data_IF_462232783835
#
_entry.id   IF_462232783835
#
_cell.length_a   1.000
_cell.length_b   1.000
_cell.length_c   1.000
_cell.angle_alpha   90.00
_cell.angle_beta   90.00
_cell.angle_gamma   90.00
#
_symmetry.space_group_name_H-M   'P 1'
#
loop_
_entity.id
_entity.type
_entity.pdbx_description
1 polymer ?
#
# COMPACT_ATOMS: atom_id res chain seq x y z
N UNK A 1 -7.08 42.42 -8.56
CA UNK A 1 -8.43 41.20 -8.78
C UNK A 1 -7.94 40.16 -8.24
N UNK A 2 -7.88 40.00 -7.31
CA UNK A 2 -6.96 38.55 -6.47
C UNK A 2 -8.19 38.09 -5.62
N UNK A 3 -9.06 38.04 -5.29
CA UNK A 3 -10.07 37.99 -4.05
C UNK A 3 -11.46 36.73 -4.31
N UNK A 4 -11.70 37.07 -5.36
CA UNK A 4 -12.75 36.56 -6.20
C UNK A 4 -12.87 34.76 -6.41
N UNK A 5 -11.30 34.33 -6.41
CA UNK A 5 -11.21 32.49 -6.93
C UNK A 5 -11.60 31.73 -5.79
N UNK A 6 -11.04 32.17 -4.35
CA UNK A 6 -10.57 31.65 -3.13
C UNK A 6 -12.15 30.97 -2.89
N UNK A 7 -13.08 32.12 -2.94
CA UNK A 7 -14.01 31.94 -2.30
C UNK A 7 -15.39 31.06 -2.82
N UNK A 8 -15.05 30.77 -3.89
CA UNK A 8 -15.96 30.33 -4.71
C UNK A 8 -15.33 28.77 -4.53
N UNK A 9 -13.92 28.34 -4.72
CA UNK A 9 -13.90 26.64 -4.08
C UNK A 9 -14.15 26.04 -2.40
N UNK A 10 -14.31 27.36 -1.39
CA UNK A 10 -14.48 26.88 -0.21
C UNK A 10 -16.53 27.06 0.17
N UNK A 11 -16.92 27.56 -0.49
CA UNK A 11 -18.68 27.67 -0.60
C UNK A 11 -19.09 26.31 -1.20
N UNK A 12 -18.25 25.51 -1.93
CA UNK A 12 -18.45 24.32 -2.34
C UNK A 12 -18.06 23.14 -1.62
N UNK A 13 -17.10 23.50 -0.78
CA UNK A 13 -16.52 22.23 0.42
C UNK A 13 -17.29 22.45 1.46
N UNK A 14 -18.38 23.73 1.62
CA UNK A 14 -19.22 23.79 2.86
C UNK A 14 -20.43 22.99 2.48
N UNK A 15 -20.81 23.55 1.12
CA UNK A 15 -22.17 22.31 0.67
C UNK A 15 -21.53 21.33 0.79
N UNK A 16 -20.92 20.34 0.49
CA UNK A 16 -20.53 19.19 0.65
C UNK A 16 -20.45 18.66 2.11
N UNK A 17 -20.05 19.45 2.62
CA UNK A 17 -19.83 18.74 4.14
C UNK A 17 -21.28 19.11 4.96
N UNK A 18 -22.11 20.19 4.54
CA UNK A 18 -23.79 19.52 4.66
C UNK A 18 -24.36 18.39 4.22
N UNK A 19 -24.29 18.55 2.72
CA UNK A 19 -24.51 16.91 2.58
C UNK A 19 -24.11 15.56 2.86
N UNK A 20 -22.77 15.44 3.49
CA UNK A 20 -22.08 14.44 4.27
C UNK A 20 -23.08 14.44 5.23
N UNK A 21 -23.23 15.52 6.39
CA UNK A 21 -23.55 15.69 7.50
C UNK A 21 -24.98 15.05 7.02
N UNK A 22 -25.89 15.37 6.48
CA UNK A 22 -27.13 14.92 6.42
C UNK A 22 -27.53 13.51 6.20
N UNK A 23 -26.19 13.06 5.29
CA UNK A 23 -25.93 11.52 5.07
C UNK A 23 -25.44 10.16 5.97
N UNK A 24 -25.17 10.65 7.33
CA UNK A 24 -24.87 9.77 8.28
C UNK A 24 -25.51 8.43 8.56
N UNK A 25 -26.85 8.73 8.30
CA UNK A 25 -27.68 7.39 8.10
C UNK A 25 -27.97 6.56 6.98
N UNK A 26 -27.56 7.01 5.66
CA UNK A 26 -27.25 6.89 4.47
C UNK A 26 -26.02 6.32 3.67
N UNK A 27 -25.28 5.12 4.33
CA UNK A 27 -24.14 4.83 3.60
C UNK A 27 -23.96 4.96 2.28
N UNK A 28 -24.57 4.56 1.64
CA UNK A 28 -24.48 4.35 -0.20
C UNK A 28 -24.38 5.81 -0.78
N UNK A 29 -25.17 6.76 0.24
CA UNK A 29 -24.37 8.00 -0.25
C UNK A 29 -23.32 8.67 0.27
N UNK A 30 -22.89 8.35 1.51
CA UNK A 30 -21.61 8.64 1.87
C UNK A 30 -20.40 8.34 1.25
N UNK A 31 -20.51 6.49 0.42
CA UNK A 31 -19.57 6.06 0.00
C UNK A 31 -19.76 6.68 -1.27
N UNK A 32 -21.05 7.56 -2.09
CA UNK A 32 -21.02 8.16 -3.53
C UNK A 32 -20.50 9.41 -3.19
N UNK A 33 -20.48 10.40 -2.11
CA UNK A 33 -19.99 11.46 -1.81
C UNK A 33 -17.86 11.38 -1.73
N UNK A 34 -17.88 10.08 -1.29
CA UNK A 34 -16.37 10.29 -0.50
C UNK A 34 -15.53 9.69 -1.22
N UNK A 35 -15.94 8.18 -2.29
CA UNK A 35 -14.94 7.20 -2.81
C UNK A 35 -14.16 8.07 -4.17
N UNK A 36 -15.33 8.92 -4.69
CA UNK A 36 -14.43 9.46 -5.88
C UNK A 36 -13.83 10.56 -5.67
N UNK A 37 -13.31 11.36 -4.57
CA UNK A 37 -12.66 12.24 -3.83
C UNK A 37 -11.22 12.00 -3.88
N UNK A 38 -10.40 13.12 -4.93
CA UNK A 38 -8.94 13.04 -4.39
C UNK A 38 -8.63 13.08 -3.76
N UNK A 39 -7.18 13.15 -3.55
CA UNK A 39 -6.59 13.15 -2.04
C UNK A 39 -6.70 14.36 -1.49
N UNK A 40 -6.41 15.65 -2.45
CA UNK A 40 -6.70 16.96 -2.38
C UNK A 40 -7.44 17.03 -1.66
N UNK A 41 -8.91 16.94 -2.17
CA UNK A 41 -10.58 17.25 -2.06
C UNK A 41 -10.96 16.86 -0.45
N UNK A 42 -10.49 15.26 0.13
CA UNK A 42 -10.24 14.81 0.75
C UNK A 42 -9.95 15.51 1.91
N UNK A 43 -9.03 16.32 1.68
CA UNK A 43 -8.36 16.76 2.86
C UNK A 43 -9.10 18.12 3.22
N UNK A 44 -9.11 18.81 2.02
CA UNK A 44 -10.36 20.05 2.06
C UNK A 44 -11.29 19.89 2.84
N UNK A 45 -11.92 18.78 2.44
CA UNK A 45 -13.33 18.45 3.34
C UNK A 45 -13.00 18.06 4.77
N UNK A 46 -12.08 17.06 4.96
CA UNK A 46 -11.89 17.03 6.41
C UNK A 46 -11.55 18.50 7.64
N UNK A 47 -10.79 19.16 6.84
CA UNK A 47 -10.40 20.66 7.42
C UNK A 47 -12.08 21.32 7.23
N UNK A 48 -12.38 21.53 6.29
CA UNK A 48 -13.93 22.20 6.45
C UNK A 48 -15.03 21.57 6.74
N UNK A 49 -15.11 20.58 7.09
CA UNK A 49 -16.04 19.77 7.94
C UNK A 49 -15.63 20.01 9.45
N UNK A 50 -14.38 20.13 10.19
CA UNK A 50 -14.28 20.26 11.11
C UNK A 50 -14.51 21.37 11.49
N UNK A 51 -13.62 22.55 10.55
CA UNK A 51 -14.50 23.82 10.66
C UNK A 51 -15.84 24.21 11.22
N UNK A 52 -16.61 23.58 10.21
CA UNK A 52 -18.19 24.17 10.65
C UNK A 52 -18.79 22.97 11.31
N UNK A 53 -18.30 21.74 11.70
CA UNK A 53 -18.87 20.70 13.14
C UNK A 53 -18.13 21.20 14.30
N UNK A 54 -17.16 21.25 14.24
CA UNK A 54 -16.14 21.47 15.46
C UNK A 54 -15.08 19.91 15.46
N UNK A 55 -15.37 18.98 15.12
CA UNK A 55 -15.16 17.70 14.77
C UNK A 55 -14.68 16.84 13.46
N UNK A 56 -13.52 16.31 13.57
CA UNK A 56 -12.89 15.56 12.02
C UNK A 56 -14.11 14.42 12.02
N UNK A 57 -14.41 14.66 10.45
CA UNK A 57 -15.55 13.82 9.72
C UNK A 57 -15.14 12.14 10.05
N UNK A 58 -13.50 11.66 10.39
CA UNK A 58 -12.79 10.34 10.55
C UNK A 58 -13.53 9.64 11.66
N UNK A 59 -13.13 10.79 13.13
CA UNK A 59 -13.81 10.05 14.19
C UNK A 59 -15.31 9.81 14.55
N UNK A 60 -15.83 10.22 13.65
CA UNK A 60 -17.41 9.82 13.37
C UNK A 60 -17.69 8.71 12.42
N UNK A 61 -16.85 8.50 11.53
CA UNK A 61 -16.47 7.01 10.88
C UNK A 61 -16.03 6.27 11.41
N UNK A 62 -14.94 6.61 12.27
CA UNK A 62 -14.62 5.27 13.64
C UNK A 62 -15.40 4.78 14.33
N UNK A 63 -16.56 5.83 14.70
CA UNK A 63 -17.09 5.53 15.64
C UNK A 63 -18.24 4.69 15.26
N UNK A 64 -18.75 4.84 14.04
CA UNK A 64 -19.82 4.29 13.13
C UNK A 64 -19.15 2.85 12.75
N UNK A 65 -18.09 2.71 12.90
CA UNK A 65 -17.59 1.86 12.72
C UNK A 65 -17.46 0.62 13.78
N UNK A 66 -17.27 1.14 14.94
CA UNK A 66 -17.50 0.30 16.02
C UNK A 66 -18.91 -0.29 16.76
N UNK A 67 -19.53 1.01 16.33
CA UNK A 67 -21.19 0.45 16.77
C UNK A 67 -22.04 -0.29 15.56
N UNK A 68 -21.26 -0.40 14.52
CA UNK A 68 -21.90 -1.20 13.55
C UNK A 68 -21.32 -2.88 13.54
N UNK A 69 -19.75 -3.09 14.15
CA UNK A 69 -19.25 -4.06 14.73
C UNK A 69 -19.93 -4.81 15.93
N UNK A 70 -20.84 -4.48 17.30
CA UNK A 70 -21.11 -4.86 18.23
C UNK A 70 -22.78 -6.55 17.48
N UNK A 71 -23.42 -5.87 15.91
CA UNK A 71 -24.08 -6.60 15.63
C UNK A 71 -23.91 -7.55 14.93
N UNK A 72 -24.22 -8.74 15.61
CA UNK A 72 -24.10 -10.63 15.29
C UNK A 72 -23.89 -10.60 13.36
N UNK A 73 -24.68 -9.88 13.01
CA UNK A 73 -24.70 -9.77 11.16
C UNK A 73 -24.09 -8.87 10.55
N UNK A 74 -23.32 -7.85 11.32
CA UNK A 74 -22.73 -6.55 10.80
C UNK A 74 -21.55 -6.49 10.57
N UNK A 75 -20.72 -7.56 10.47
CA UNK A 75 -19.75 -8.04 9.44
C UNK A 75 -19.06 -7.05 8.22
N UNK A 76 -19.95 -6.50 7.61
CA UNK A 76 -19.81 -6.42 6.12
C UNK A 76 -20.16 -4.61 6.29
N UNK A 77 -21.21 -3.78 7.30
CA UNK A 77 -21.23 -2.67 8.02
C UNK A 77 -19.67 -1.81 8.44
N UNK A 78 -19.53 -2.89 8.84
CA UNK A 78 -18.22 -2.55 9.68
C UNK A 78 -16.91 -2.02 8.74
N UNK A 79 -16.95 -3.13 7.55
CA UNK A 79 -15.76 -2.79 6.72
C UNK A 79 -15.93 -1.75 5.87
N UNK A 80 -17.08 -1.17 5.40
CA UNK A 80 -17.37 0.25 4.85
C UNK A 80 -16.71 1.27 5.39
N UNK A 81 -17.31 1.57 6.82
CA UNK A 81 -16.88 2.32 7.67
C UNK A 81 -15.18 2.20 8.00
N UNK A 82 -14.93 1.35 8.22
CA UNK A 82 -13.25 1.25 8.22
C UNK A 82 -12.52 1.65 7.10
N UNK A 83 -13.44 1.42 5.81
CA UNK A 83 -12.54 1.35 4.52
C UNK A 83 -12.49 3.53 4.40
N UNK A 84 -13.63 3.49 4.25
CA UNK A 84 -14.21 5.39 4.52
C UNK A 84 -13.11 6.07 5.37
N UNK A 85 -12.78 5.84 6.52
CA UNK A 85 -12.07 6.52 7.63
C UNK A 85 -10.74 6.02 7.19
N UNK A 86 -9.93 5.39 6.90
CA UNK A 86 -8.70 4.84 6.29
C UNK A 86 -8.79 5.43 4.91
N UNK A 87 -9.52 5.68 4.59
CA UNK A 87 -9.43 6.97 2.79
C UNK A 87 -9.36 8.19 3.05
N UNK A 88 -9.96 8.37 4.09
CA UNK A 88 -10.19 9.79 4.42
C UNK A 88 -8.81 10.79 4.90
N UNK A 89 -8.21 9.79 5.58
CA UNK A 89 -6.69 9.78 6.49
C UNK A 89 -5.85 10.59 5.66
N UNK A 90 -4.89 10.52 6.17
CA UNK A 90 -3.94 11.28 4.96
C UNK A 90 -2.98 9.57 4.93
N UNK A 91 -2.41 9.43 3.51
CA UNK A 91 -2.11 7.81 3.31
C UNK A 91 -0.84 8.08 4.35
N UNK A 92 0.58 8.83 5.13
CA UNK A 92 1.20 8.06 6.03
C UNK A 92 1.08 7.99 7.34
N UNK A 93 -0.38 9.06 7.87
CA UNK A 93 -1.34 7.87 8.77
C UNK A 93 -2.17 6.77 8.23
N UNK A 94 -2.55 6.84 7.63
CA UNK A 94 -3.06 5.38 6.65
C UNK A 94 -2.14 4.32 6.61
N UNK A 95 -0.86 4.86 6.31
CA UNK A 95 0.44 3.68 6.19
C UNK A 95 0.81 3.38 7.51
N UNK A 96 0.87 3.92 8.52
CA UNK A 96 0.90 3.86 9.65
C UNK A 96 0.37 3.00 10.44
N UNK A 97 -0.86 3.14 10.33
CA UNK A 97 -2.49 2.32 11.01
C UNK A 97 -2.12 0.47 9.87
N UNK A 98 -2.02 0.83 8.98
CA UNK A 98 -1.56 -0.74 7.86
C UNK A 98 -0.72 -1.34 8.74
N UNK A 99 0.74 -0.80 9.29
CA UNK A 99 1.84 -1.25 9.68
C UNK A 99 1.76 -2.06 10.76
N UNK A 100 0.39 -0.82 11.91
CA UNK A 100 0.35 -1.42 13.09
C UNK A 100 -0.40 -2.64 13.14
N UNK A 101 -1.43 -2.94 12.12
CA UNK A 101 -2.59 -3.73 11.65
C UNK A 101 -1.86 -5.32 11.45
N UNK A 102 -0.76 -4.73 10.65
CA UNK A 102 -0.03 -5.72 10.10
C UNK A 102 1.24 -6.83 11.07
N UNK A 103 0.86 -5.92 12.02
CA UNK A 103 2.07 -6.30 13.36
C UNK A 103 1.09 -7.28 13.93
N UNK A 104 0.22 -7.02 14.06
CA UNK A 104 -0.55 -7.10 15.66
C UNK A 104 -1.78 -8.45 15.80
N UNK A 105 -2.19 -8.99 13.95
CA UNK A 105 -3.22 -9.94 13.59
C UNK A 105 -2.73 -11.27 13.86
N UNK A 106 -2.19 -12.09 15.31
CA UNK A 106 -1.67 -12.90 15.06
C UNK A 106 -0.47 -14.11 14.59
N UNK A 107 -0.96 -13.60 12.96
CA UNK A 107 -0.23 -13.78 11.95
C UNK A 107 0.55 -12.26 11.18
N UNK A 108 2.01 -12.35 11.25
CA UNK A 108 2.70 -11.09 10.79
C UNK A 108 2.17 -10.87 9.26
N UNK A 109 1.46 -9.85 9.04
CA UNK A 109 1.47 -9.16 7.13
C UNK A 109 2.56 -8.86 6.65
N UNK A 110 3.35 -9.57 6.33
CA UNK A 110 4.85 -8.78 5.59
C UNK A 110 4.53 -8.46 4.55
N UNK A 111 3.20 -8.78 3.95
CA UNK A 111 3.10 -8.36 2.39
C UNK A 111 2.92 -7.26 2.54
N UNK A 112 1.98 -6.55 3.71
CA UNK A 112 1.55 -5.02 3.86
C UNK A 112 2.82 -4.04 4.50
N UNK A 113 3.89 -4.54 4.75
CA UNK A 113 4.70 -3.83 5.09
C UNK A 113 5.69 -3.49 3.74
N UNK A 114 6.30 -4.88 2.75
CA UNK A 114 6.67 -4.88 2.09
C UNK A 114 6.06 -3.59 0.84
N UNK A 115 4.70 -3.58 0.86
CA UNK A 115 3.96 -2.82 -0.02
C UNK A 115 4.35 -1.97 0.17
N UNK A 116 4.60 -0.80 1.58
CA UNK A 116 4.74 0.27 2.15
C UNK A 116 6.26 0.40 1.67
N UNK A 117 7.21 0.07 2.21
CA UNK A 117 8.62 0.41 2.28
C UNK A 117 9.02 0.37 0.59
N UNK A 118 8.51 -0.38 -0.24
CA UNK A 118 9.06 -0.65 -1.73
C UNK A 118 8.23 0.83 -2.44
N UNK A 119 7.31 1.10 -1.84
CA UNK A 119 6.19 1.93 -2.78
C UNK A 119 6.05 3.09 -2.11
N UNK A 120 6.95 3.82 -0.96
CA UNK A 120 6.69 4.94 -1.10
C UNK A 120 8.14 5.95 -1.01
N UNK A 121 8.17 6.88 -1.21
CA UNK A 121 9.19 7.85 -0.86
C UNK A 121 10.01 8.21 0.61
N UNK A 122 11.12 7.99 1.09
CA UNK A 122 11.56 8.39 2.33
C UNK A 122 10.96 9.40 3.13
N UNK A 123 10.61 10.25 1.99
CA UNK A 123 9.79 11.44 3.02
C UNK A 123 8.56 10.87 3.63
N UNK A 124 8.00 9.82 3.11
CA UNK A 124 6.73 9.31 3.10
C UNK A 124 6.88 8.03 4.09
N UNK A 125 8.02 7.40 4.56
CA UNK A 125 7.92 6.50 4.87
C UNK A 125 8.96 7.27 6.55
N UNK A 126 9.35 8.40 6.53
CA UNK A 126 9.76 9.27 7.55
C UNK A 126 8.45 9.63 8.12
N UNK A 127 7.09 10.38 7.64
CA UNK A 127 6.25 10.91 7.68
C UNK A 127 5.28 9.72 8.59
N UNK A 128 5.33 8.12 7.65
CA UNK A 128 4.90 7.74 8.57
C UNK A 128 4.99 6.66 9.74
N UNK A 129 6.33 7.06 10.19
CA UNK A 129 7.58 6.39 11.14
C UNK A 129 7.01 7.54 12.62
N UNK A 130 6.73 8.36 11.98
CA UNK A 130 6.52 9.74 12.94
C UNK A 130 4.71 9.73 13.31
N UNK A 131 3.90 9.43 12.34
CA UNK A 131 2.32 9.28 12.67
C UNK A 131 2.28 8.03 13.42
N UNK A 132 2.74 6.52 12.96
CA UNK A 132 2.79 5.49 13.94
C UNK A 132 3.52 5.78 15.16
N UNK A 133 4.34 6.63 15.92
CA UNK A 133 4.65 6.78 17.21
C UNK A 133 4.29 7.86 17.76
N UNK A 134 3.27 8.80 17.08
CA UNK A 134 2.17 9.67 18.35
C UNK A 134 1.03 8.76 18.34
N UNK A 135 0.90 8.10 17.32
CA UNK A 135 -0.29 7.27 17.51
C UNK A 135 -0.65 6.07 18.28
N UNK A 136 0.20 5.37 17.99
CA UNK A 136 0.65 3.88 19.28
C UNK A 136 1.29 4.08 20.22
N UNK A 137 2.45 4.85 20.20
CA UNK A 137 3.53 5.11 21.22
C UNK A 137 4.25 4.03 21.18
N UNK A 138 5.11 3.27 19.84
CA UNK A 138 5.76 2.41 19.86
C UNK A 138 6.60 3.00 18.54
N UNK A 139 7.93 2.37 18.25
CA UNK A 139 8.72 2.00 16.90
C UNK A 139 8.56 0.91 16.40
N UNK A 140 8.18 1.50 14.73
CA UNK A 140 8.07 0.70 13.76
C UNK A 140 9.46 -0.04 13.89
N UNK A 141 10.57 0.62 13.57
CA UNK A 141 11.51 -0.04 13.38
C UNK A 141 12.15 -1.36 14.79
N UNK A 142 11.37 -0.84 16.06
CA UNK A 142 11.73 -2.06 16.87
C UNK A 142 11.15 -3.05 17.33
N UNK A 143 9.35 -2.92 16.76
CA UNK A 143 8.62 -3.55 16.41
C UNK A 143 8.81 -4.69 15.21
N UNK A 144 9.38 -4.14 14.54
CA UNK A 144 9.46 -5.36 13.30
C UNK A 144 10.81 -6.36 13.34
N UNK A 145 11.76 -5.67 14.34
CA UNK A 145 13.22 -6.60 15.09
C UNK A 145 12.67 -7.44 15.85
N UNK A 146 11.82 -7.34 16.88
CA UNK A 146 11.11 -7.77 17.46
C UNK A 146 10.04 -8.82 17.25
N UNK A 147 9.47 -9.08 16.55
CA UNK A 147 8.70 -9.96 15.86
C UNK A 147 9.74 -11.99 15.75
N UNK A 148 8.72 -12.19 16.78
CA UNK A 148 9.04 -13.67 16.60
C UNK A 148 7.90 -15.03 16.32
N UNK A 149 7.94 -15.98 15.28
CA UNK A 149 9.68 -16.29 15.18
C UNK A 149 10.25 -15.63 13.88
N UNK A 150 11.76 -15.61 13.79
CA UNK A 150 12.74 -14.83 13.40
C UNK A 150 12.17 -15.30 11.79
N UNK A 151 12.04 -14.43 10.73
CA UNK A 151 11.45 -14.15 9.66
C UNK A 151 12.12 -13.57 8.26
N UNK A 152 12.68 -14.32 6.97
CA UNK A 152 13.31 -13.62 6.32
C UNK A 152 12.87 -12.22 6.01
N UNK A 153 11.19 -11.65 5.78
CA UNK A 153 10.91 -10.88 5.39
C UNK A 153 11.23 -9.48 6.38
N UNK A 154 11.93 -9.64 7.64
CA UNK A 154 12.11 -8.97 9.03
C UNK A 154 13.63 -8.44 8.58
N UNK A 155 14.44 -9.06 8.03
CA UNK A 155 16.05 -8.62 7.52
C UNK A 155 15.78 -7.73 6.59
N UNK A 156 14.85 -8.06 5.49
CA UNK A 156 14.33 -7.45 4.43
C UNK A 156 14.20 -6.36 4.57
N UNK A 157 12.88 -6.20 5.16
CA UNK A 157 12.17 -4.94 6.17
C UNK A 157 13.25 -3.78 6.76
N UNK A 158 14.22 -4.29 7.59
CA UNK A 158 15.37 -3.43 8.26
C UNK A 158 15.62 -3.00 7.35
N UNK A 159 16.67 -4.24 6.30
CA UNK A 159 17.41 -3.46 5.30
C UNK A 159 16.83 -2.24 4.25
N UNK A 160 15.87 -2.21 3.81
CA UNK A 160 14.69 -1.22 3.30
C UNK A 160 14.88 -0.07 3.90
N UNK A 161 14.05 -0.06 5.82
CA UNK A 161 14.17 0.55 6.64
C UNK A 161 15.38 1.90 6.46
N UNK A 162 16.94 0.65 6.64
CA UNK A 162 18.02 1.32 6.54
C UNK A 162 18.07 1.99 4.87
N UNK A 163 17.47 2.22 3.93
CA UNK A 163 17.75 2.61 2.70
C UNK A 163 17.16 3.76 2.77
N UNK A 164 15.77 3.86 3.49
CA UNK A 164 15.21 5.11 3.43
C UNK A 164 15.81 6.55 4.43
N UNK A 165 16.95 5.69 5.31
CA UNK A 165 17.55 6.83 5.72
C UNK A 165 18.96 6.84 5.11
N UNK A 166 19.03 6.80 4.01
CA UNK A 166 20.36 6.74 3.23
C UNK A 166 19.43 7.58 1.72
N UNK A 167 19.57 8.94 1.96
CA UNK A 167 19.02 9.59 0.73
C UNK A 167 20.06 11.21 1.04
N UNK A 168 20.25 11.95 0.15
CA UNK A 168 20.37 11.91 -1.58
C UNK A 168 21.36 11.48 -2.54
N UNK A 169 21.15 10.54 -3.43
CA UNK A 169 22.17 10.61 -4.64
C UNK A 169 21.40 9.82 -5.78
N UNK A 170 22.04 10.70 -6.80
CA UNK A 170 20.73 10.83 -8.11
C UNK A 170 21.70 9.45 -8.39
N UNK A 171 20.72 8.21 -8.96
CA UNK A 171 20.80 7.14 -9.95
C UNK A 171 22.33 7.25 -10.73
N UNK A 172 22.95 6.06 -10.60
CA UNK A 172 24.32 6.03 -11.06
C UNK A 172 24.02 4.63 -11.96
N UNK A 173 24.16 4.85 -12.90
CA UNK A 173 24.46 3.48 -14.24
C UNK A 173 25.84 2.15 -13.82
N UNK A 174 26.85 3.13 -13.49
CA UNK A 174 28.20 2.28 -12.72
C UNK A 174 27.66 1.50 -11.72
N UNK A 175 26.80 2.09 -10.86
CA UNK A 175 26.70 1.75 -9.36
C UNK A 175 25.66 0.58 -9.74
N UNK A 176 24.70 0.52 -10.59
CA UNK A 176 23.90 -0.10 -10.96
C UNK A 176 24.62 -1.59 -11.64
N UNK A 177 25.24 -1.08 -12.70
CA UNK A 177 26.19 -2.32 -13.36
C UNK A 177 27.11 -3.44 -11.82
N UNK A 178 27.95 -2.69 -11.13
CA UNK A 178 28.60 -2.94 -10.23
C UNK A 178 27.78 -3.76 -9.39
N UNK A 179 26.66 -3.43 -8.66
CA UNK A 179 25.42 -4.48 -7.88
C UNK A 179 25.12 -5.36 -8.35
N UNK A 180 24.93 -5.20 -9.78
CA UNK A 180 24.43 -6.03 -10.68
C UNK A 180 25.17 -7.57 -10.78
N UNK A 181 26.96 -7.27 -11.22
CA UNK A 181 27.77 -8.20 -10.60
C UNK A 181 28.26 -8.78 -9.75
N UNK A 182 28.07 -7.93 -8.47
CA UNK A 182 27.86 -8.24 -6.62
C UNK A 182 26.96 -9.38 -7.23
N UNK A 183 25.55 -9.04 -7.42
CA UNK A 183 24.10 -10.06 -7.00
C UNK A 183 24.66 -12.10 -7.83
N UNK A 184 25.28 -11.60 -9.18
CA UNK A 184 25.61 -12.46 -9.95
C UNK A 184 26.79 -13.14 -9.29
N UNK A 185 27.87 -12.48 -9.17
CA UNK A 185 29.25 -13.82 -8.39
C UNK A 185 28.77 -14.24 -7.27
N UNK A 186 27.84 -13.22 -6.29
CA UNK A 186 27.25 -14.26 -4.90
C UNK A 186 26.29 -15.33 -5.22
N UNK A 187 25.45 -15.39 -6.30
CA UNK A 187 24.62 -16.56 -6.60
C UNK A 187 25.44 -17.42 -7.37
N UNK A 188 26.81 -17.51 -8.08
CA UNK A 188 27.76 -18.25 -8.58
C UNK A 188 28.49 -19.18 -7.67
N UNK A 189 28.23 -19.85 -7.49
CA UNK A 189 29.31 -21.07 -6.38
C UNK A 189 29.74 -20.85 -4.82
N UNK A 190 28.51 -19.80 -4.05
CA UNK A 190 28.26 -19.23 -2.73
C UNK A 190 27.45 -20.12 -1.73
N UNK A 191 28.01 -20.30 -0.52
CA UNK A 191 26.51 -20.92 0.04
C UNK A 191 25.84 -19.64 0.47
N UNK A 192 24.42 -19.95 0.09
CA UNK A 192 23.15 -19.02 0.56
C UNK A 192 23.43 -17.92 1.43
N UNK A 193 24.30 -18.41 2.41
CA UNK A 193 24.24 -16.67 3.38
C UNK A 193 25.36 -15.87 2.74
N UNK A 194 26.16 -16.45 1.72
CA UNK A 194 27.00 -15.44 1.48
C UNK A 194 26.03 -14.16 0.27
N UNK A 195 25.13 -14.69 -0.27
CA UNK A 195 24.33 -14.23 -1.14
C UNK A 195 22.88 -13.48 -0.31
N UNK A 196 22.44 -14.00 0.86
CA UNK A 196 21.75 -13.44 1.54
C UNK A 196 22.67 -11.99 2.28
N UNK A 197 23.44 -12.00 2.46
CA UNK A 197 24.27 -11.34 2.99
C UNK A 197 24.91 -9.90 1.82
N UNK A 198 25.24 -10.34 1.18
CA UNK A 198 25.06 -9.06 -0.25
C UNK A 198 23.79 -8.70 -0.61
N UNK A 199 23.07 -9.65 -0.75
CA UNK A 199 20.93 -8.83 -1.32
C UNK A 199 21.33 -7.52 -0.07
N UNK A 200 21.44 -8.30 1.17
CA UNK A 200 21.04 -7.16 2.78
C UNK A 200 21.81 -5.55 2.81
N UNK A 201 22.80 -6.38 2.36
CA UNK A 201 23.96 -4.97 2.02
C UNK A 201 23.11 -4.24 1.30
N UNK A 202 22.66 -4.51 0.06
CA UNK A 202 23.03 -3.69 -1.01
C UNK A 202 21.47 -3.20 -0.63
N UNK A 203 20.11 -3.92 -0.52
CA UNK A 203 18.87 -3.03 0.08
C UNK A 203 19.27 -2.62 0.76
N UNK A 204 20.29 -1.85 1.83
CA UNK A 204 19.97 -1.33 2.79
C UNK A 204 21.05 -0.25 2.25
N UNK A 205 21.54 0.15 1.38
CA UNK A 205 22.63 1.12 0.85
C UNK A 205 22.13 1.95 -0.12
N UNK A 206 21.23 1.47 -1.25
CA UNK A 206 20.61 1.45 -2.05
C UNK A 206 19.36 2.18 -1.56
N UNK A 207 19.02 3.39 -2.54
CA UNK A 207 17.85 3.83 -2.53
C UNK A 207 16.73 3.19 -3.69
N UNK A 208 15.76 2.71 -3.56
CA UNK A 208 14.83 2.06 -4.11
C UNK A 208 15.18 2.81 -5.83
N UNK A 209 14.93 3.81 -6.22
CA UNK A 209 15.43 3.51 -7.80
C UNK A 209 16.31 3.28 -8.03
N UNK A 210 17.99 3.31 -7.38
CA UNK A 210 18.82 2.68 -7.64
C UNK A 210 18.74 1.62 -7.90
N UNK A 211 18.19 0.41 -6.90
CA UNK A 211 17.99 -0.68 -7.01
C UNK A 211 17.24 -1.33 -7.70
N UNK A 212 15.98 -0.71 -8.69
CA UNK A 212 15.51 -1.07 -9.84
C UNK A 212 16.02 -0.78 -11.31
N UNK A 213 16.76 0.23 -11.10
CA UNK A 213 18.24 0.26 -12.02
C UNK A 213 19.60 -0.33 -12.12
N UNK A 214 19.69 -1.57 -11.24
CA UNK A 214 20.07 -2.54 -10.13
C UNK A 214 19.68 -3.82 -11.25
N UNK A 215 18.73 -4.36 -10.63
CA UNK A 215 17.94 -5.51 -11.42
C UNK A 215 17.87 -5.11 -12.82
N UNK A 216 17.39 -3.88 -13.34
CA UNK A 216 17.18 -4.15 -14.91
C UNK A 216 18.52 -4.24 -15.42
N UNK A 217 19.67 -3.63 -15.02
CA UNK A 217 21.26 -3.58 -15.46
C UNK A 217 21.35 -5.11 -15.03
N UNK A 218 20.74 -6.39 -14.23
CA UNK A 218 21.33 -7.25 -14.37
C UNK A 218 20.77 -8.13 -15.05
N UNK A 219 19.36 -7.76 -15.58
CA UNK A 219 18.45 -8.41 -16.68
C UNK A 219 18.80 -8.61 -18.54
N UNK A 220 20.11 -7.18 -18.37
CA UNK A 220 20.44 -6.70 -19.19
C UNK A 220 21.82 -6.83 -19.44
N UNK A 221 22.76 -7.42 -18.47
CA UNK A 221 24.28 -7.52 -18.73
C UNK A 221 23.77 -9.53 -18.62
N UNK A 222 23.07 -10.03 -17.92
CA UNK A 222 22.67 -11.98 -17.72
C UNK A 222 21.55 -12.13 -18.82
N UNK A 223 20.93 -11.16 -19.76
CA UNK A 223 20.12 -11.96 -20.52
C UNK A 223 18.50 -12.44 -19.50
N UNK A 224 18.54 -12.77 -17.91
CA UNK A 224 17.41 -12.98 -16.99
C UNK A 224 17.16 -11.97 -15.86
N UNK A 225 15.77 -12.02 -15.70
CA UNK A 225 15.77 -11.55 -14.43
C UNK A 225 16.16 -11.79 -13.05
N UNK A 226 16.99 -11.25 -12.09
CA UNK A 226 17.54 -12.05 -10.85
C UNK A 226 16.17 -12.62 -10.25
N UNK A 227 15.42 -12.34 -10.67
CA UNK A 227 14.15 -13.66 -9.69
C UNK A 227 13.56 -14.72 -10.38
N UNK A 228 14.18 -15.16 -11.94
CA UNK A 228 14.16 -15.97 -12.53
C UNK A 228 15.32 -17.19 -11.26
N UNK A 229 16.59 -16.77 -11.08
CA UNK A 229 17.26 -17.17 -10.40
C UNK A 229 16.86 -18.24 -8.72
N UNK A 230 16.09 -17.33 -8.65
CA UNK A 230 15.12 -17.70 -7.79
C UNK A 230 14.12 -18.71 -7.55
N UNK A 231 14.41 -19.47 -8.71
CA UNK A 231 12.97 -20.34 -8.86
C UNK A 231 13.81 -21.40 -8.70
N UNK A 232 14.89 -21.91 -8.31
CA UNK A 232 15.50 -23.33 -8.53
C UNK A 232 14.56 -24.11 -7.70
N UNK A 233 14.17 -25.75 -7.93
CA UNK A 233 13.11 -26.37 -7.18
C UNK A 233 13.61 -26.40 -5.41
N UNK A 234 15.26 -26.13 -4.88
CA UNK A 234 15.32 -26.33 -3.69
C UNK A 234 15.24 -24.56 -2.95
N UNK A 235 14.52 -23.67 -3.32
CA UNK A 235 14.25 -21.80 -2.93
C UNK A 235 14.17 -21.99 -1.60
N UNK A 236 14.82 -21.72 -0.60
CA UNK A 236 14.62 -21.11 0.53
C UNK A 236 13.65 -20.27 0.95
N UNK A 237 13.21 -20.02 2.30
CA UNK A 237 12.44 -18.96 2.56
C UNK A 237 12.52 -17.90 2.05
N UNK A 238 14.21 -17.61 2.59
CA UNK A 238 14.83 -16.08 2.02
C UNK A 238 14.75 -15.61 0.60
N UNK A 239 14.67 -16.63 -0.23
CA UNK A 239 14.54 -16.33 -1.99
C UNK A 239 13.43 -16.22 -2.14
N UNK A 240 12.23 -16.96 -1.63
CA UNK A 240 11.11 -16.59 -2.40
C UNK A 240 10.22 -15.21 -1.12
N UNK A 241 10.74 -15.04 -0.16
CA UNK A 241 10.76 -13.98 0.06
C UNK A 241 11.06 -12.39 -0.91
N UNK A 242 12.36 -12.60 -0.90
CA UNK A 242 13.33 -11.57 -1.78
C UNK A 242 12.38 -11.60 -3.07
N UNK A 243 11.87 -12.29 -3.55
CA UNK A 243 11.13 -12.43 -5.02
C UNK A 243 9.76 -11.86 -4.69
N UNK A 244 9.38 -11.92 -3.58
CA UNK A 244 7.90 -11.11 -3.67
C UNK A 244 8.52 -9.64 -3.69
N UNK A 245 9.54 -9.34 -2.56
CA UNK A 245 9.65 -8.22 -2.54
C UNK A 245 10.17 -7.50 -4.07
N UNK A 246 11.12 -7.88 -4.61
CA UNK A 246 11.80 -7.60 -5.88
C UNK A 246 10.35 -7.57 -7.00
N UNK A 247 9.66 -8.14 -7.26
CA UNK A 247 8.43 -8.28 -7.61
C UNK A 247 7.49 -7.03 -7.51
N UNK A 248 7.15 -6.90 -6.20
CA UNK A 248 6.35 -5.40 -5.71
C UNK A 248 7.09 -4.24 -5.91
N UNK A 249 8.91 -4.56 -6.02
CA UNK A 249 9.25 -3.44 -6.60
C UNK A 249 9.87 -2.93 -7.87
N UNK A 250 10.02 -3.83 -8.63
CA UNK A 250 10.00 -4.03 -10.21
C UNK A 250 9.18 -3.95 -11.19
N UNK A 251 7.92 -4.35 -10.72
CA UNK A 251 6.81 -4.69 -11.35
C UNK A 251 5.75 -4.72 -10.83
N UNK A 252 5.59 -3.59 -10.13
CA UNK A 252 3.94 -3.12 -9.25
C UNK A 252 2.25 -3.66 -9.88
N UNK A 253 2.49 -3.60 -11.03
CA UNK A 253 1.25 -3.65 -11.42
C UNK A 253 1.35 -5.29 -11.62
N UNK A 254 1.87 -5.74 -11.87
CA UNK A 254 1.92 -7.70 -11.50
C UNK A 254 1.54 -8.21 -10.53
N UNK A 255 2.47 -7.31 -9.35
CA UNK A 255 2.51 -7.53 -7.71
C UNK A 255 1.26 -7.41 -7.59
N UNK A 256 0.35 -6.11 -7.69
CA UNK A 256 -0.38 -5.70 -7.53
C UNK A 256 -1.91 -6.63 -7.63
N UNK A 257 -2.20 -6.79 -9.28
CA UNK A 257 -3.04 -7.73 -9.95
C UNK A 257 -3.09 -9.33 -9.10
N UNK A 258 -1.78 -9.58 -9.30
CA UNK A 258 -1.93 -11.28 -8.18
C UNK A 258 -2.59 -10.92 -7.34
N UNK A 259 -2.42 -9.87 -6.49
CA UNK A 259 -2.89 -10.00 -4.75
C UNK A 259 -3.85 -9.56 -4.39
N UNK A 260 -4.80 -8.85 -5.71
CA UNK A 260 -5.76 -8.71 -5.49
C UNK A 260 -7.32 -10.13 -6.09
N UNK A 261 -6.17 -10.55 -7.33
CA UNK A 261 -6.66 -11.82 -7.46
C UNK A 261 -6.66 -12.94 -6.84
N UNK A 262 -5.49 -13.23 -5.77
CA UNK A 262 -5.83 -14.12 -4.70
C UNK A 262 -6.68 -13.64 -4.07
N UNK A 263 -6.63 -12.50 -3.10
CA UNK A 263 -7.69 -11.83 -2.37
C UNK A 263 -9.04 -12.04 -2.29
N UNK A 264 -9.21 -11.68 -3.83
CA UNK A 264 -10.62 -12.07 -4.31
C UNK A 264 -11.04 -13.24 -4.51
N UNK A 265 -10.34 -13.87 -4.73
CA UNK A 265 -10.42 -15.55 -5.03
C UNK A 265 -10.45 -16.22 -3.56
N UNK A 266 -10.00 -15.88 -2.56
CA UNK A 266 -10.11 -15.93 -0.99
C UNK A 266 -8.76 -17.41 -0.80
N UNK A 267 -8.04 -16.96 -1.87
CA UNK A 267 -6.73 -18.27 -2.05
C UNK A 267 -5.05 -17.20 -1.04
N UNK A 268 -5.79 -16.24 -0.86
CA UNK A 268 -4.56 -15.63 0.34
C UNK A 268 -4.96 -15.72 1.83
N UNK A 269 -3.87 -16.07 2.86
CA UNK A 269 -4.27 -15.64 3.98
C UNK A 269 -4.32 -13.65 4.57
N UNK A 270 -3.63 -13.38 3.43
CA UNK A 270 -4.10 -11.91 3.77
C UNK A 270 -5.29 -10.99 3.38
N UNK A 271 -6.11 -10.99 5.01
CA UNK A 271 -7.50 -10.62 4.78
C UNK A 271 -7.87 -8.95 4.36
N UNK A 272 -6.57 -8.61 4.43
CA UNK A 272 -6.90 -6.97 4.28
C UNK A 272 -5.98 -6.25 3.01
N UNK A 273 -5.18 -7.43 1.69
CA UNK A 273 -5.27 -7.15 0.19
C UNK A 273 -5.64 -6.45 -0.19
N UNK A 274 -7.41 -6.84 -0.34
CA UNK A 274 -8.04 -5.93 -1.59
C UNK A 274 -8.73 -4.80 -0.99
N UNK A 275 -8.51 -4.29 0.49
CA UNK A 275 -8.80 -3.43 0.77
C UNK A 275 -7.89 -1.76 0.18
N UNK A 276 -6.50 -2.59 1.15
CA UNK A 276 -5.51 -1.84 0.60
C UNK A 276 -5.03 -1.43 -0.42
N UNK A 277 -5.15 -2.27 -1.25
CA UNK A 277 -4.20 -2.26 -2.52
C UNK A 277 -5.13 -1.02 -3.52
N UNK A 278 -7.03 -1.15 -3.35
CA UNK A 278 -7.43 -0.46 -3.81
C UNK A 278 -7.72 0.95 -3.38
N UNK A 279 -7.43 1.02 -1.98
CA UNK A 279 -7.14 2.52 -1.33
C UNK A 279 -5.83 3.06 -1.62
N UNK A 280 -4.48 2.07 -1.81
CA UNK A 280 -3.18 2.63 -2.19
C UNK A 280 -2.80 3.04 -3.40
N UNK A 281 -3.37 2.79 -4.23
CA UNK A 281 -2.81 2.32 -5.60
C UNK A 281 -4.11 3.26 -6.45
N UNK A 282 -5.59 3.65 -6.29
CA UNK A 282 -6.62 4.03 -6.57
C UNK A 282 -5.99 5.70 -7.37
N UNK A 283 -4.79 6.38 -6.82
CA UNK A 283 -4.30 7.41 -7.67
C UNK A 283 -3.24 7.33 -8.32
N UNK A 284 -2.61 6.36 -8.20
CA UNK A 284 -1.33 5.40 -8.62
C UNK A 284 -1.05 5.39 -9.80
N UNK A 285 -1.78 4.54 -10.08
CA UNK A 285 -1.19 3.10 -11.10
C UNK A 285 -2.22 1.63 -11.27
N UNK A 286 -3.75 2.43 -11.32
CA UNK A 286 -4.90 1.25 -10.74
C UNK A 286 -5.19 1.23 -12.56
N UNK A 287 -5.13 1.86 -13.53
CA UNK A 287 -5.19 1.71 -14.41
C UNK A 287 -4.40 0.54 -14.92
N UNK A 288 -2.93 0.75 -14.88
CA UNK A 288 -1.97 -0.19 -15.43
C UNK A 288 -2.11 -1.59 -14.51
N UNK A 289 -2.30 -1.48 -13.28
CA UNK A 289 -3.08 -2.85 -12.83
C UNK A 289 -4.40 -3.20 -13.21
N UNK A 290 -5.49 -2.79 -13.55
CA UNK A 290 -6.31 -3.07 -14.04
C UNK A 290 -5.91 -3.73 -15.46
N UNK A 291 -5.45 -3.39 -16.36
CA UNK A 291 -4.93 -3.67 -17.59
C UNK A 291 -3.92 -4.80 -17.24
N UNK A 292 -3.17 -5.38 -16.24
CA UNK A 292 -2.33 -6.03 -16.72
C UNK A 292 -2.97 -7.28 -15.36
N UNK A 293 -4.29 -7.28 -14.78
CA UNK A 293 -5.46 -7.87 -14.31
C UNK A 293 -6.28 -8.77 -15.55
N UNK A 294 -6.94 -8.23 -16.46
CA UNK A 294 -7.39 -8.41 -17.47
C UNK A 294 -6.63 -9.17 -17.97
N UNK A 295 -5.65 -8.51 -18.48
CA UNK A 295 -4.36 -9.65 -19.71
C UNK A 295 -4.30 -10.61 -18.89
N UNK A 296 -3.81 -11.15 -17.66
CA UNK A 296 -3.31 -12.05 -16.95
C UNK A 296 -4.54 -13.47 -16.69
N UNK A 297 -5.89 -12.78 -16.13
CA UNK A 297 -6.83 -13.28 -16.15
C UNK A 297 -8.10 -13.38 -16.61
N UNK A 298 -8.27 -12.76 -17.83
CA UNK A 298 -9.56 -13.36 -18.54
C UNK A 298 -10.70 -12.62 -18.42
N UNK A 299 -10.29 -11.38 -17.27
CA UNK A 299 -12.21 -10.85 -16.68
C UNK A 299 -11.40 -9.11 -16.29
N UNK A 300 -12.56 -8.15 -15.95
CA UNK A 300 -12.22 -6.90 -15.98
C UNK A 300 -11.81 -7.16 -13.91
N UNK A 301 -11.36 -6.16 -13.81
CA UNK A 301 -11.24 -5.99 -11.73
C UNK A 301 -12.24 -5.97 -11.50
N UNK A 302 -13.32 -5.10 -11.82
CA UNK A 302 -14.78 -4.69 -11.76
C UNK A 302 -15.97 -5.69 -11.55
N UNK A 303 -15.63 -6.36 -12.41
CA UNK A 303 -16.54 -7.61 -12.73
C UNK A 303 -15.99 -8.70 -11.53
N UNK A 304 -14.92 -9.05 -11.48
CA UNK A 304 -14.15 -9.96 -10.83
C UNK A 304 -14.53 -9.91 -8.92
N UNK A 305 -14.59 -8.30 -8.83
CA UNK A 305 -14.99 -7.68 -7.47
C UNK A 305 -16.61 -8.10 -7.58
N UNK A 306 -17.63 -7.49 -8.03
CA UNK A 306 -18.55 -7.97 -8.03
C UNK A 306 -19.05 -9.48 -8.19
N UNK A 307 -18.80 -10.22 -8.83
CA UNK A 307 -19.25 -11.92 -8.66
C UNK A 307 -18.73 -12.32 -7.38
N UNK A 308 -17.48 -11.85 -6.76
CA UNK A 308 -17.18 -12.17 -5.17
C UNK A 308 -17.06 -11.78 -4.31
N UNK A 309 -17.67 -10.38 -4.20
CA UNK A 309 -18.19 -9.60 -3.14
C UNK A 309 -19.78 -9.16 -2.81
N UNK A 310 -20.31 -9.75 -1.69
CA UNK A 310 -22.03 -9.20 -1.89
C UNK A 310 -22.18 -8.27 -1.72
N UNK A 311 -23.44 -7.89 -2.68
CA UNK A 311 -23.71 -6.55 -2.92
C UNK A 311 -24.45 -6.13 -1.61
N UNK A 312 -23.80 -4.56 -1.53
CA UNK A 312 -23.85 -3.24 -0.70
C UNK A 312 -22.42 -2.48 -0.56
N UNK A 313 -22.79 -1.52 0.25
CA UNK A 313 -22.40 -0.59 0.48
C UNK A 313 -20.50 -0.32 -0.30
N UNK A 314 -19.92 -1.65 0.54
CA UNK A 314 -18.42 -1.76 0.53
C UNK A 314 -18.15 -2.35 -0.54
N UNK A 315 -18.81 -3.24 -1.27
CA UNK A 315 -18.61 -3.73 -2.56
C UNK A 315 -18.31 -2.28 -3.78
N UNK A 316 -19.51 -1.19 -3.72
CA UNK A 316 -19.70 -0.17 -4.00
C UNK A 316 -18.47 0.63 -4.10
N UNK A 317 -18.38 1.12 -2.79
CA UNK A 317 -16.74 1.88 -2.39
C UNK A 317 -15.63 0.95 -3.17
N UNK A 318 -15.01 -0.05 -3.33
CA UNK A 318 -14.46 -0.85 -3.82
C UNK A 318 -14.48 -0.56 -5.61
N UNK A 319 -15.71 -0.92 -6.20
CA UNK A 319 -15.72 -0.75 -7.60
C UNK A 319 -15.67 1.01 -7.90
N UNK A 320 -16.09 1.93 -7.05
CA UNK A 320 -15.71 3.23 -7.26
C UNK A 320 -14.30 3.71 -7.39
N UNK A 321 -13.60 2.75 -6.82
CA UNK A 321 -11.73 3.21 -6.59
C UNK A 321 -11.41 2.26 -8.16
N UNK A 322 -12.03 1.38 -8.43
CA UNK A 322 -11.77 0.63 -9.28
C UNK A 322 -11.87 1.16 -10.72
N UNK A 323 -12.81 2.76 -11.05
CA UNK A 323 -13.38 3.20 -12.13
C UNK A 323 -13.00 4.84 -11.49
N UNK A 324 -12.23 4.66 -10.78
CA UNK A 324 -11.79 6.24 -10.77
C UNK A 324 -10.69 6.75 -11.58
N UNK A 325 -10.84 7.37 -12.67
CA UNK A 325 -10.12 7.88 -13.45
C UNK A 325 -9.58 9.52 -13.11
N UNK A 326 -8.04 9.27 -12.73
CA UNK A 326 -7.49 10.35 -12.51
C UNK A 326 -7.02 11.01 -13.67
N UNK A 327 -8.01 12.30 -13.69
CA UNK A 327 -7.77 13.11 -14.46
C UNK A 327 -6.29 13.51 -14.81
N UNK A 328 -5.87 13.83 -16.18
CA UNK A 328 -4.14 13.56 -16.23
C UNK A 328 -3.56 15.46 -16.06
#
# INVERSE_FOLDING_TARGET
MGTKILTSSSQGFEIECKEIHDSWGRVNQLVRSLATRSKLERQQIRETYKAMYGEDITSFLERMCISAGHRKEAKIGSKVFAALSLWMIHPHERDAIVAMEALEQGDTNYRALVEIFVGRKSSHIMLMKQAYLARFRRQLGQDIINLEPPNPYQKILVALSASHKAHQADVSQHIAKCDAKRLHEAGEGSSGANEEAVVLEILSKRSIPQMKLTFSSYKHIYGDEYTAKLKKENSCEFEDSLKTVITCMCNPPKYYAKALYASIRGTTTDRGALARVMMSRAEIDMDEIQDFFKKKFGMELRDAISEAIPSGDYRDFLVALATKRIAS
#
